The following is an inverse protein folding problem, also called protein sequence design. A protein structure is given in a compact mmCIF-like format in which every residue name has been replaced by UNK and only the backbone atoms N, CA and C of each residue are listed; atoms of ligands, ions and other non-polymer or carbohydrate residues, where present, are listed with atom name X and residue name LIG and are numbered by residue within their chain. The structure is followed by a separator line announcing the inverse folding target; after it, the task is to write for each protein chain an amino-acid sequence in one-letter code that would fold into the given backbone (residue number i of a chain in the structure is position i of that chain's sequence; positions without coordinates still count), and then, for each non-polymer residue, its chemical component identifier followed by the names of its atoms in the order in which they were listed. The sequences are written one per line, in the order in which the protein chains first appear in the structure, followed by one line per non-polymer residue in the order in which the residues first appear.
data_IF_658989375258
#
_entry.id   IF_658989375258
#
_cell.length_a   1.000
_cell.length_b   1.000
_cell.length_c   1.000
_cell.angle_alpha   90.00
_cell.angle_beta   90.00
_cell.angle_gamma   90.00
#
_symmetry.space_group_name_H-M   'P 1'
#
loop_
_entity.id
_entity.type
_entity.pdbx_description
1 polymer ?
#
# COMPACT_ATOMS: atom_id res chain seq x y z
N UNK A 1 36.91 14.10 1.96
CA UNK A 1 36.61 13.64 3.78
C UNK A 1 37.10 11.91 3.89
N UNK A 2 37.26 11.52 3.97
CA UNK A 2 37.82 10.02 4.53
C UNK A 2 37.02 9.42 5.65
N UNK A 3 35.82 8.86 5.32
CA UNK A 3 35.22 8.17 6.22
C UNK A 3 35.79 6.61 6.78
N UNK A 4 36.15 6.44 7.83
CA UNK A 4 36.84 5.44 8.34
C UNK A 4 36.09 4.86 9.06
N UNK A 5 35.31 3.43 7.84
CA UNK A 5 34.35 2.54 8.61
C UNK A 5 34.36 1.21 9.37
N UNK A 6 36.25 1.41 9.94
CA UNK A 6 36.41 0.25 10.85
C UNK A 6 35.74 0.72 12.31
N UNK A 7 35.42 1.86 12.73
CA UNK A 7 34.78 2.10 13.84
C UNK A 7 33.41 1.50 13.92
N UNK A 8 32.87 1.43 12.85
CA UNK A 8 31.66 0.66 13.33
C UNK A 8 31.74 -1.44 13.60
N UNK A 9 30.99 -1.69 14.56
CA UNK A 9 30.88 -2.94 14.34
C UNK A 9 29.70 -3.77 14.05
N UNK A 10 29.03 -3.09 13.32
CA UNK A 10 27.86 -3.28 12.71
C UNK A 10 27.11 -2.79 11.72
N UNK A 11 26.17 -2.73 10.30
CA UNK A 11 25.56 -1.74 9.30
C UNK A 11 24.76 -2.58 9.13
N UNK A 12 23.74 -1.79 9.50
CA UNK A 12 22.28 -2.66 8.79
C UNK A 12 22.15 -1.88 7.52
N UNK A 13 21.30 -2.42 6.65
CA UNK A 13 21.04 -1.49 5.22
C UNK A 13 19.30 -2.03 5.01
N UNK A 14 18.36 -1.28 5.01
CA UNK A 14 17.17 -1.51 4.39
C UNK A 14 17.72 -1.75 3.12
N UNK A 15 16.42 -2.88 2.57
CA UNK A 15 16.81 -3.80 1.26
C UNK A 15 16.20 -2.80 -0.10
N UNK A 16 14.57 -2.70 0.41
CA UNK A 16 14.22 -1.70 -0.90
C UNK A 16 15.09 -0.45 -1.04
N UNK A 17 15.04 -0.09 -2.68
CA UNK A 17 15.83 1.07 -2.92
C UNK A 17 17.18 1.35 -1.92
N UNK A 18 17.79 0.39 -1.52
CA UNK A 18 19.39 0.88 -0.50
C UNK A 18 20.18 -0.57 -1.77
N UNK A 19 19.64 -1.32 -1.34
CA UNK A 19 21.00 -2.92 -1.80
C UNK A 19 20.22 -3.84 -3.04
N UNK A 20 18.85 -3.35 -3.24
CA UNK A 20 18.26 -3.94 -4.13
C UNK A 20 17.33 -2.89 -5.34
N UNK A 21 17.81 -2.47 -6.30
CA UNK A 21 16.72 -1.58 -7.40
C UNK A 21 15.57 -2.09 -8.08
N UNK A 22 15.13 -1.76 -7.87
CA UNK A 22 13.59 -1.53 -8.59
C UNK A 22 13.48 -1.97 -10.21
N UNK A 23 12.92 -2.97 -10.89
CA UNK A 23 12.72 -3.24 -12.37
C UNK A 23 11.48 -2.02 -12.65
N UNK A 24 10.98 -1.64 -11.89
CA UNK A 24 9.78 -0.40 -12.41
C UNK A 24 10.40 1.21 -11.79
N UNK A 25 10.28 2.29 -12.80
CA UNK A 25 10.77 3.60 -12.02
C UNK A 25 10.01 4.06 -11.13
N UNK A 26 8.52 4.07 -10.83
CA UNK A 26 8.04 4.90 -9.58
C UNK A 26 7.07 3.51 -8.86
N UNK A 27 7.38 3.65 -7.30
CA UNK A 27 6.24 3.10 -6.78
C UNK A 27 4.97 2.36 -7.39
N UNK A 28 4.17 3.36 -7.95
CA UNK A 28 3.08 3.83 -8.71
C UNK A 28 2.95 2.43 -10.03
N UNK A 29 4.15 2.61 -10.34
CA UNK A 29 4.36 1.37 -11.74
C UNK A 29 3.68 0.07 -11.22
N UNK A 30 4.54 -0.05 -10.22
CA UNK A 30 3.96 -1.61 -10.07
C UNK A 30 2.72 -1.70 -9.40
N UNK A 31 1.85 -1.10 -8.97
CA UNK A 31 0.43 -0.90 -8.88
C UNK A 31 -0.31 -1.20 -9.69
N UNK A 32 0.43 -0.35 -10.80
CA UNK A 32 -0.41 -0.92 -12.23
C UNK A 32 -0.75 -2.01 -12.62
N UNK A 33 1.20 -2.39 -12.51
CA UNK A 33 1.00 -4.04 -12.69
C UNK A 33 0.06 -5.25 -12.15
N UNK A 34 -0.13 -4.60 -11.11
CA UNK A 34 -0.44 -5.56 -10.27
C UNK A 34 -2.53 -5.50 -10.36
N UNK A 35 -3.06 -3.97 -10.77
CA UNK A 35 -3.93 -4.14 -11.31
C UNK A 35 -4.25 -4.98 -12.77
N UNK A 36 -3.61 -4.83 -13.62
CA UNK A 36 -3.49 -5.50 -14.85
C UNK A 36 -3.51 -7.20 -14.53
N UNK A 37 -2.52 -7.75 -13.36
CA UNK A 37 -2.67 -9.08 -13.37
C UNK A 37 -4.11 -9.51 -12.80
N UNK A 38 -4.79 -8.29 -11.07
CA UNK A 38 -5.73 -8.58 -10.85
C UNK A 38 -7.21 -8.33 -11.64
N UNK A 39 -6.89 -7.87 -12.76
CA UNK A 39 -7.88 -8.01 -13.55
C UNK A 39 -7.70 -9.01 -14.85
N UNK A 40 -6.67 -9.74 -15.33
CA UNK A 40 -6.43 -11.12 -15.95
C UNK A 40 -6.53 -12.79 -15.07
N UNK A 41 -6.64 -12.73 -13.90
CA UNK A 41 -7.62 -13.43 -12.99
C UNK A 41 -8.47 -13.43 -12.53
N UNK A 42 -9.65 -14.28 -13.07
CA UNK A 42 -10.89 -14.22 -13.01
C UNK A 42 -11.42 -14.39 -11.90
N UNK A 43 -10.47 -14.06 -10.68
CA UNK A 43 -10.90 -14.35 -9.06
C UNK A 43 -12.05 -13.34 -8.82
N UNK A 44 -12.18 -12.41 -9.39
CA UNK A 44 -13.33 -11.43 -8.71
C UNK A 44 -14.46 -11.56 -9.29
N UNK A 45 -15.29 -11.30 -8.76
CA UNK A 45 -16.76 -11.74 -9.85
C UNK A 45 -17.69 -10.27 -9.06
N UNK A 46 -17.47 -9.44 -8.34
CA UNK A 46 -18.77 -8.57 -7.38
C UNK A 46 -18.22 -7.41 -7.94
N UNK A 47 -19.27 -6.69 -8.44
CA UNK A 47 -19.44 -5.17 -8.81
C UNK A 47 -18.52 -4.29 -7.50
N UNK A 48 -18.02 -4.59 -6.86
CA UNK A 48 -17.65 -3.48 -5.84
C UNK A 48 -15.97 -4.37 -6.07
N UNK A 49 -15.93 -5.45 -5.98
CA UNK A 49 -14.43 -5.70 -6.73
C UNK A 49 -14.13 -5.25 -8.16
N UNK A 50 -14.74 -5.25 -9.26
CA UNK A 50 -14.22 -4.25 -10.35
C UNK A 50 -13.82 -3.16 -10.04
N UNK A 51 -14.79 -2.23 -9.79
CA UNK A 51 -14.21 -0.97 -9.32
C UNK A 51 -13.42 -1.01 -8.39
N UNK A 52 -12.97 -1.62 -7.75
CA UNK A 52 -11.84 -1.80 -6.67
C UNK A 52 -10.47 -2.05 -7.63
N UNK A 53 -10.70 -3.04 -9.07
CA UNK A 53 -9.46 -3.13 -9.69
C UNK A 53 -9.29 -1.89 -10.65
N UNK A 54 -10.36 -1.32 -11.29
CA UNK A 54 -10.31 -0.55 -12.16
C UNK A 54 -9.40 0.89 -11.54
N UNK A 55 -9.09 1.24 -10.39
CA UNK A 55 -8.54 1.75 -9.40
C UNK A 55 -7.94 1.63 -8.75
N UNK A 56 -7.45 0.64 -9.10
CA UNK A 56 -6.67 -0.23 -7.64
C UNK A 56 -4.84 0.52 -7.12
N UNK A 57 -4.40 1.44 -7.92
CA UNK A 57 -3.05 2.17 -8.06
C UNK A 57 -3.47 3.67 -7.63
N UNK A 58 -4.27 3.94 -7.36
CA UNK A 58 -5.04 5.12 -6.26
C UNK A 58 -5.55 4.79 -5.03
N UNK A 59 -6.51 2.99 -5.09
CA UNK A 59 -6.79 3.05 -3.52
C UNK A 59 -5.59 2.74 -3.11
N UNK A 60 -4.57 1.87 -3.62
CA UNK A 60 -3.67 1.54 -2.44
C UNK A 60 -2.74 2.40 -2.19
N UNK A 61 -2.87 3.84 -3.22
CA UNK A 61 -1.84 4.85 -2.36
C UNK A 61 -2.50 5.51 -1.32
N UNK A 62 -4.06 5.89 -1.77
CA UNK A 62 -4.94 6.81 -0.64
C UNK A 62 -5.02 5.77 0.79
N UNK A 63 -5.32 4.28 0.96
CA UNK A 63 -5.27 3.37 2.07
C UNK A 63 -4.10 3.48 2.32
N UNK A 64 -2.69 3.55 2.25
CA UNK A 64 -1.54 3.97 2.91
C UNK A 64 -1.28 5.31 3.34
N UNK A 65 -2.03 6.66 2.87
CA UNK A 65 -2.41 7.56 3.73
C UNK A 65 -2.94 7.50 4.99
N UNK A 66 -3.95 6.55 4.43
CA UNK A 66 -5.05 6.90 5.53
C UNK A 66 -4.64 5.91 6.53
N UNK A 67 -3.92 4.70 6.37
CA UNK A 67 -3.30 3.66 7.27
C UNK A 67 -1.81 5.18 8.16
N UNK A 68 -1.27 5.44 7.51
CA UNK A 68 -0.35 6.40 8.00
C UNK A 68 -0.78 7.31 9.32
N UNK A 69 -1.86 8.45 8.62
CA UNK A 69 -2.41 9.28 9.63
C UNK A 69 -3.49 8.48 10.79
N UNK A 70 -3.96 7.59 10.71
CA UNK A 70 -4.38 6.53 11.45
C UNK A 70 -3.77 6.31 12.42
N UNK A 71 -2.65 5.87 12.35
CA UNK A 71 -1.21 5.29 13.17
C UNK A 71 -0.79 6.16 13.98
N UNK A 72 -0.82 7.76 13.30
CA UNK A 72 -0.02 9.16 14.20
C UNK A 72 -1.34 9.50 15.06
N UNK A 73 -2.59 9.24 14.45
CA UNK A 73 -3.69 9.62 15.43
C UNK A 73 -3.61 8.87 16.48
N UNK A 74 -3.18 7.11 16.51
CA UNK A 74 -3.91 6.54 17.60
C UNK A 74 -2.23 6.12 18.29
N UNK A 75 -1.10 6.41 18.25
CA UNK A 75 0.09 6.24 18.63
C UNK A 75 1.33 7.00 19.01
N UNK A 76 0.65 8.59 17.92
CA UNK A 76 1.80 9.11 17.67
C UNK A 76 3.03 9.37 16.94
N UNK A 77 4.06 10.16 16.87
CA UNK A 77 5.20 10.07 16.49
C UNK A 77 5.39 9.24 14.74
N UNK A 78 6.58 8.70 14.11
CA UNK A 78 6.79 8.32 13.18
C UNK A 78 5.48 7.74 11.89
N UNK A 79 4.80 8.00 11.51
CA UNK A 79 4.23 6.89 10.39
C UNK A 79 4.69 5.89 9.73
N UNK A 80 5.25 4.98 10.32
CA UNK A 80 5.27 3.52 9.78
C UNK A 80 4.50 2.49 9.93
N UNK A 81 3.78 2.05 8.99
CA UNK A 81 2.62 1.35 8.47
C UNK A 81 3.38 0.03 7.72
N UNK A 82 2.85 -1.23 8.26
CA UNK A 82 2.99 -2.43 7.71
C UNK A 82 2.10 -2.54 6.58
N UNK A 83 2.62 -3.30 5.79
CA UNK A 83 1.63 -3.81 4.31
C UNK A 83 0.24 -3.95 4.64
N UNK A 84 0.20 -4.86 5.70
CA UNK A 84 -1.08 -5.40 6.21
C UNK A 84 -2.14 -4.32 6.54
N UNK A 85 -1.63 -3.00 7.44
CA UNK A 85 -2.53 -2.05 7.67
C UNK A 85 -3.24 -1.53 6.77
N UNK A 86 -2.32 -1.30 5.58
CA UNK A 86 -2.87 -1.09 4.46
C UNK A 86 -4.04 -1.98 3.36
N UNK A 87 -3.91 -2.76 3.26
CA UNK A 87 -4.76 -3.49 2.91
C UNK A 87 -6.25 -3.87 3.76
N UNK A 88 -5.80 -3.27 4.91
CA UNK A 88 -7.11 -3.38 5.97
C UNK A 88 -7.86 -2.01 5.92
N UNK A 89 -7.07 -0.91 5.37
CA UNK A 89 -7.62 0.23 5.04
C UNK A 89 -8.83 0.42 3.83
N UNK A 90 -8.05 -0.59 2.83
CA UNK A 90 -8.65 -0.75 1.38
C UNK A 90 -10.07 -2.09 1.63
N UNK A 91 -9.76 -2.69 2.42
CA UNK A 91 -11.18 -3.56 2.94
C UNK A 91 -12.21 -2.57 3.65
N UNK A 92 -11.58 -1.44 4.61
CA UNK A 92 -13.24 -0.66 5.07
C UNK A 92 -13.53 -0.10 4.15
N UNK A 93 -13.12 0.33 3.53
CA UNK A 93 -13.35 1.50 2.06
C UNK A 93 -14.35 0.35 1.71
N UNK A 94 -14.27 -0.65 0.94
CA UNK A 94 -14.99 -1.38 0.07
C UNK A 94 -16.96 -1.80 1.06
N UNK A 95 -16.42 -2.06 2.60
CA UNK A 95 -17.45 -2.57 3.31
C UNK A 95 -18.32 -1.05 3.68
N UNK A 96 -17.61 -0.13 3.63
CA UNK A 96 -18.65 1.15 3.89
C UNK A 96 -19.09 1.43 2.90
N UNK A 97 -19.15 1.01 1.62
CA UNK A 97 -19.30 1.38 0.48
C UNK A 97 -20.75 0.26 0.57
N UNK A 98 -20.59 -0.86 0.44
CA UNK A 98 -22.24 -1.71 0.93
C UNK A 98 -22.86 -1.46 1.83
N UNK A 99 -22.55 -0.95 3.04
CA UNK A 99 -23.60 -0.28 3.76
C UNK A 99 -24.17 0.74 3.71
N UNK A 100 -23.52 1.64 2.77
CA UNK A 100 -24.42 2.70 1.94
C UNK A 100 -25.28 2.80 1.09
N UNK A 101 -25.25 1.45 0.08
CA UNK A 101 -25.77 1.41 -0.87
C UNK A 101 -26.89 0.26 -0.42
N UNK A 102 -26.95 -0.33 0.99
CA UNK A 102 -28.48 -0.84 1.30
C UNK A 102 -29.18 -0.23 1.88
N UNK A 103 -28.71 1.17 2.00
CA UNK A 103 -29.83 1.87 2.61
C UNK A 103 -30.41 3.08 2.16
N UNK A 104 -30.50 3.25 0.45
CA UNK A 104 -31.18 3.38 0.01
C UNK A 104 -32.03 2.72 -1.20
N UNK A 105 -32.57 1.81 -0.58
CA UNK A 105 -33.35 0.82 -1.12
C UNK A 105 -34.89 0.40 -0.46
#
# INVERSE_FOLDING_TARGET
MDMNFKKYKTVSFDIFDTLVSRRVYRPRDLFSLMQSTLATENFFISACEIDIIDNFPEIRVQAEVSARENRVRRFGGEPEVLISEIYDEIFKKASAAFTSDSRKR
#
